data_IF_509599894366
#
_entry.id   IF_509599894366
#
_cell.length_a   1.000
_cell.length_b   1.000
_cell.length_c   1.000
_cell.angle_alpha   90.00
_cell.angle_beta   90.00
_cell.angle_gamma   90.00
#
_symmetry.space_group_name_H-M   'P 1'
#
loop_
_entity.id
_entity.type
_entity.pdbx_description
1 polymer ?
#
# COMPACT_ATOMS: atom_id res chain seq x y z
N UNK A 1 2.95 -1.08 -17.17
CA UNK A 1 3.41 -1.91 -15.83
C UNK A 1 3.24 -3.36 -16.44
N UNK A 2 4.48 -4.10 -15.76
CA UNK A 2 4.66 -5.59 -15.90
C UNK A 2 3.90 -5.70 -14.39
N UNK A 3 3.09 -7.13 -15.09
CA UNK A 3 1.55 -7.64 -13.65
C UNK A 3 2.59 -8.26 -12.63
N UNK A 4 2.92 -7.32 -11.90
CA UNK A 4 4.15 -8.07 -10.40
C UNK A 4 2.74 -8.83 -9.98
N UNK A 5 3.28 -10.30 -9.10
CA UNK A 5 2.19 -10.60 -8.65
C UNK A 5 1.38 -10.15 -7.22
N UNK A 6 2.17 -8.97 -6.51
CA UNK A 6 1.64 -8.06 -5.60
C UNK A 6 0.45 -7.27 -5.69
N UNK A 7 0.69 -6.76 -7.59
CA UNK A 7 -0.48 -6.05 -7.74
C UNK A 7 -1.62 -6.27 -8.20
N UNK A 8 -1.60 -7.92 -8.87
CA UNK A 8 -2.88 -8.38 -8.73
C UNK A 8 -3.34 -8.71 -7.39
N UNK A 9 -2.97 -9.84 -6.23
CA UNK A 9 -3.03 -9.51 -5.03
C UNK A 9 -3.96 -8.37 -4.41
N UNK A 10 -3.26 -6.97 -4.69
CA UNK A 10 -3.47 -5.33 -3.96
C UNK A 10 -5.01 -5.02 -4.57
N UNK A 11 -5.48 -5.68 -6.11
CA UNK A 11 -5.96 -5.78 -6.83
C UNK A 11 -7.63 -6.23 -6.27
N UNK A 12 -7.10 -7.62 -5.98
CA UNK A 12 -8.03 -8.74 -5.68
C UNK A 12 -8.85 -8.22 -3.95
N UNK A 13 -7.78 -8.26 -2.91
CA UNK A 13 -8.25 -7.40 -1.83
C UNK A 13 -9.16 -6.38 -2.25
N UNK A 14 -8.62 -5.66 -2.88
CA UNK A 14 -9.51 -4.33 -3.25
C UNK A 14 -10.63 -4.38 -3.72
N UNK A 15 -10.69 -5.65 -4.61
CA UNK A 15 -12.20 -5.37 -5.17
C UNK A 15 -13.21 -6.22 -4.10
N UNK A 16 -12.60 -6.88 -3.39
CA UNK A 16 -13.41 -7.57 -2.53
C UNK A 16 -13.92 -6.68 -1.29
N UNK A 17 -13.53 -6.00 -0.86
CA UNK A 17 -13.54 -5.20 -0.12
C UNK A 17 -14.18 -4.05 0.20
N UNK A 18 -15.38 -3.82 0.93
CA UNK A 18 -16.26 -2.61 1.45
C UNK A 18 -15.03 -1.23 2.21
N UNK A 19 -16.17 -0.16 1.70
CA UNK A 19 -14.82 0.87 2.32
C UNK A 19 -14.24 1.07 3.42
N UNK A 20 -15.05 0.40 4.76
CA UNK A 20 -14.74 0.54 6.07
C UNK A 20 -13.65 -0.50 6.28
N UNK A 21 -13.22 -2.14 5.38
CA UNK A 21 -12.41 -2.65 5.03
C UNK A 21 -10.98 -2.67 4.75
N UNK A 22 -10.94 -0.88 3.85
CA UNK A 22 -9.59 -0.35 3.27
C UNK A 22 -8.73 0.28 4.55
N UNK A 23 -9.41 0.99 5.84
CA UNK A 23 -8.76 1.46 6.84
C UNK A 23 -7.81 -0.42 7.47
N UNK A 24 -8.31 -1.21 7.41
CA UNK A 24 -7.75 -3.08 8.22
C UNK A 24 -6.48 -2.86 7.43
N UNK A 25 -6.88 -2.74 5.53
CA UNK A 25 -5.81 -3.32 4.66
C UNK A 25 -4.49 -2.19 5.35
N UNK A 26 -4.83 -0.66 5.57
CA UNK A 26 -3.53 -0.08 5.72
C UNK A 26 -2.83 -0.51 7.04
N UNK A 27 -3.75 -0.49 8.27
CA UNK A 27 -3.31 -0.71 9.46
C UNK A 27 -2.30 -1.84 9.56
N UNK A 28 -2.96 -3.15 9.01
CA UNK A 28 -1.89 -4.54 8.67
C UNK A 28 -0.16 -4.06 7.80
N UNK A 29 -0.90 -3.22 6.89
CA UNK A 29 0.30 -3.27 6.40
C UNK A 29 1.37 -2.16 7.03
N UNK A 30 0.85 -1.07 7.68
CA UNK A 30 1.66 0.23 8.37
C UNK A 30 2.18 -0.64 9.41
N UNK A 31 1.90 -1.91 10.68
CA UNK A 31 1.99 -2.20 11.47
C UNK A 31 3.71 -3.20 10.91
N UNK A 32 3.31 -4.23 9.64
CA UNK A 32 4.71 -4.95 9.16
C UNK A 32 5.97 -3.77 8.64
N UNK A 33 5.34 -2.56 7.45
CA UNK A 33 6.81 -1.70 7.51
C UNK A 33 7.03 -0.60 8.66
N UNK A 34 6.48 0.13 9.17
CA UNK A 34 6.72 0.21 10.47
C UNK A 34 7.49 -0.63 11.41
N UNK A 35 7.91 -2.08 11.52
CA UNK A 35 8.62 -3.21 12.05
C UNK A 35 10.20 -3.06 11.38
N UNK A 36 10.44 -2.75 10.14
CA UNK A 36 11.39 -2.64 9.09
C UNK A 36 11.78 -1.26 8.95
N UNK A 37 11.50 -0.35 8.44
CA UNK A 37 11.39 1.36 8.38
C UNK A 37 11.71 2.52 9.11
N UNK A 38 10.77 2.21 10.25
CA UNK A 38 10.36 2.98 11.24
C UNK A 38 9.18 3.65 10.78
N UNK A 39 8.40 4.30 12.05
CA UNK A 39 7.37 5.29 11.77
C UNK A 39 7.30 6.33 10.99
N UNK A 40 8.55 7.11 10.72
CA UNK A 40 9.15 8.62 10.14
C UNK A 40 9.12 7.83 8.67
N UNK A 41 9.59 6.75 8.79
CA UNK A 41 9.72 5.71 7.23
C UNK A 41 8.70 5.46 6.38
N UNK A 42 7.68 5.16 7.34
CA UNK A 42 6.39 4.64 6.67
C UNK A 42 5.55 5.70 6.50
N UNK A 43 5.71 7.13 7.32
CA UNK A 43 4.79 8.33 6.97
C UNK A 43 5.66 8.97 5.72
N UNK A 44 7.03 8.79 5.20
CA UNK A 44 7.09 9.44 4.63
C UNK A 44 6.82 8.56 3.00
N UNK A 45 6.87 7.06 3.48
CA UNK A 45 6.08 6.52 1.76
C UNK A 45 4.74 6.31 1.68
N UNK A 46 4.13 6.68 3.01
CA UNK A 46 2.35 7.01 2.61
C UNK A 46 1.99 8.58 2.24
N UNK A 47 3.28 9.59 2.32
CA UNK A 47 2.56 10.83 1.92
C UNK A 47 2.84 10.88 0.52
N UNK A 48 3.95 10.03 0.26
CA UNK A 48 4.90 10.22 -1.11
C UNK A 48 3.25 9.35 -2.29
N UNK A 49 2.88 8.40 -1.55
CA UNK A 49 2.05 7.39 -2.53
C UNK A 49 0.48 8.87 -2.57
N UNK A 50 0.23 8.93 -1.27
CA UNK A 50 -0.65 10.30 -1.35
C UNK A 50 -0.75 11.24 -2.88
N UNK A 51 0.71 11.64 -2.54
CA UNK A 51 1.43 12.62 -3.08
C UNK A 51 1.10 12.43 -4.93
N UNK A 52 1.25 11.21 -5.38
CA UNK A 52 1.69 10.36 -6.82
C UNK A 52 0.02 10.36 -7.28
N UNK A 53 -0.76 10.23 -6.11
CA UNK A 53 -1.76 9.67 -6.60
C UNK A 53 -3.18 11.04 -6.58
N UNK A 54 -2.88 12.38 -6.06
CA UNK A 54 -3.74 13.57 -6.13
C UNK A 54 -4.03 14.01 -7.72
N UNK A 55 -3.16 13.58 -8.73
CA UNK A 55 -3.42 13.77 -9.59
C UNK A 55 -4.69 13.11 -10.32
N UNK A 56 -4.52 11.48 -10.23
CA UNK A 56 -5.90 10.91 -10.37
C UNK A 56 -7.20 10.93 -9.50
N UNK A 57 -6.83 11.29 -8.22
CA UNK A 57 -7.93 11.17 -7.25
C UNK A 57 -7.56 12.54 -6.34
N UNK A 58 -8.33 13.84 -6.69
CA UNK A 58 -7.62 15.14 -6.40
C UNK A 58 -8.55 15.41 -4.79
N UNK A 59 -9.56 14.32 -4.44
CA UNK A 59 -9.95 14.40 -3.03
C UNK A 59 -9.13 13.61 -2.41
N UNK A 60 -8.01 12.72 -2.38
CA UNK A 60 -7.10 12.58 -1.34
C UNK A 60 -6.93 13.36 -0.54
N UNK A 61 -6.58 13.35 0.73
CA UNK A 61 -6.01 14.84 1.71
C UNK A 61 -4.50 15.44 1.13
N UNK A 62 -4.84 16.05 0.74
CA UNK A 62 -3.92 17.26 0.73
C UNK A 62 -2.57 16.91 1.39
N UNK A 63 -1.35 17.51 1.15
CA UNK A 63 0.12 17.02 1.56
C UNK A 63 -0.12 18.39 3.24
N UNK A 64 -0.99 18.48 3.80
CA UNK A 64 -0.59 19.19 5.18
C UNK A 64 0.79 18.64 5.64
N UNK A 65 1.39 19.17 5.68
CA UNK A 65 3.11 19.28 6.26
C UNK A 65 2.25 18.41 7.66
N UNK A 66 2.92 17.71 8.11
CA UNK A 66 2.58 17.00 9.44
C UNK A 66 2.12 17.67 10.78
N UNK A 67 0.85 18.59 10.76
CA UNK A 67 0.01 19.42 11.60
C UNK A 67 -0.36 18.19 12.59
N UNK A 68 0.84 17.77 13.18
CA UNK A 68 0.01 17.73 14.89
C UNK A 68 -1.33 16.16 14.97
N UNK A 69 -1.84 16.06 13.97
CA UNK A 69 -2.82 15.08 13.80
C UNK A 69 -2.19 13.67 13.45
N UNK A 70 -2.47 13.09 14.58
CA UNK A 70 -1.09 11.75 15.56
C UNK A 70 -1.73 10.33 14.30
N UNK A 71 -2.46 10.75 13.53
CA UNK A 71 -3.23 9.61 12.82
C UNK A 71 -3.32 10.14 11.38
N UNK A 72 -2.38 9.82 10.37
CA UNK A 72 -2.59 10.08 8.83
C UNK A 72 -3.29 9.42 8.35
N UNK A 73 -3.89 8.00 8.69
CA UNK A 73 -4.90 7.00 8.07
C UNK A 73 -6.08 7.23 8.43
N UNK A 74 -6.31 8.16 9.56
CA UNK A 74 -7.47 8.88 10.07
C UNK A 74 -7.92 9.49 9.26
N UNK A 75 -7.13 10.04 8.00
CA UNK A 75 -8.16 11.24 7.38
C UNK A 75 -8.15 10.86 5.86
N UNK A 76 -7.50 9.36 5.50
CA UNK A 76 -7.39 9.14 4.48
C UNK A 76 -9.11 8.22 4.66
N UNK A 77 -9.29 7.49 5.77
CA UNK A 77 -10.21 7.17 6.00
C UNK A 77 -11.41 8.08 5.88
N UNK A 78 -11.42 9.60 6.65
CA UNK A 78 -12.37 10.03 6.13
C UNK A 78 -12.76 10.62 4.95
N UNK A 79 -11.39 10.60 3.73
CA UNK A 79 -11.57 10.90 2.71
C UNK A 79 -12.28 9.80 1.72
N UNK A 80 -12.42 8.38 2.40
CA UNK A 80 -13.04 7.18 1.71
C UNK A 80 -14.60 7.26 2.10
N UNK A 81 -15.27 7.69 3.26
CA UNK A 81 -16.24 7.98 3.61
C UNK A 81 -16.99 9.04 2.79
N UNK A 82 -16.71 9.97 2.08
CA UNK A 82 -16.85 11.15 1.24
C UNK A 82 -16.99 10.66 0.03
N UNK A 83 -16.70 9.25 -0.57
CA UNK A 83 -16.49 9.17 -1.71
C UNK A 83 -17.77 7.76 -2.16
N UNK A 84 -17.66 7.34 -3.61
CA UNK A 84 -18.23 6.41 -3.68
C UNK A 84 -16.92 5.13 -3.85
N UNK A 85 -18.36 3.91 -3.54
CA UNK A 85 -17.38 2.74 -3.41
C UNK A 85 -16.65 2.27 -4.51
N UNK A 86 -17.10 2.53 -5.83
CA UNK A 86 -16.11 2.75 -7.26
C UNK A 86 -14.85 3.16 -6.79
N UNK A 87 -15.20 4.70 -6.44
CA UNK A 87 -13.89 5.44 -6.22
C UNK A 87 -13.08 5.01 -5.53
N UNK A 88 -13.42 4.72 -4.29
CA UNK A 88 -12.75 3.96 -2.63
C UNK A 88 -11.75 3.27 -3.47
N UNK A 89 -12.56 1.72 -3.76
CA UNK A 89 -11.87 0.69 -4.42
C UNK A 89 -10.42 0.80 -5.17
N UNK A 90 -11.05 1.94 -6.12
CA UNK A 90 -10.23 2.74 -7.95
C UNK A 90 -8.55 2.95 -6.89
N UNK A 91 -9.07 3.96 -5.86
CA UNK A 91 -8.11 4.78 -5.22
C UNK A 91 -7.39 4.00 -4.49
N UNK A 92 -7.86 3.24 -3.50
CA UNK A 92 -7.47 2.47 -2.23
C UNK A 92 -6.33 1.40 -3.44
N UNK A 93 -7.06 0.72 -4.38
CA UNK A 93 -5.89 -0.50 -5.16
C UNK A 93 -4.77 0.65 -5.61
N UNK A 94 -5.00 1.58 -6.08
CA UNK A 94 -3.46 2.78 -6.76
C UNK A 94 -3.01 3.00 -5.77
N UNK A 95 -3.41 3.72 -4.38
CA UNK A 95 -2.11 3.92 -3.89
C UNK A 95 -1.77 2.77 -2.65
N UNK A 96 -2.13 1.53 -2.47
CA UNK A 96 -1.29 0.69 -2.50
C UNK A 96 -0.17 0.21 -3.46
N UNK A 97 -0.86 -0.09 -4.31
CA UNK A 97 0.18 -0.39 -5.37
C UNK A 97 1.12 0.57 -5.65
N UNK A 98 1.28 2.02 -5.30
CA UNK A 98 2.35 3.24 -5.42
C UNK A 98 3.00 2.87 -4.25
N UNK A 99 2.53 2.97 -3.18
CA UNK A 99 3.10 2.69 -1.86
C UNK A 99 4.31 1.22 -1.80
N UNK A 100 3.56 0.41 -2.49
CA UNK A 100 4.40 -1.13 -2.40
C UNK A 100 5.90 -0.88 -3.89
N UNK A 101 4.96 0.27 -4.65
CA UNK A 101 6.13 -0.04 -5.82
C UNK A 101 6.92 0.90 -5.28
N UNK A 102 7.01 2.09 -4.46
CA UNK A 102 8.10 3.10 -3.96
C UNK A 102 8.83 1.86 -2.60
N UNK A 103 8.15 1.16 -2.01
CA UNK A 103 8.60 -0.06 -1.18
C UNK A 103 9.62 -0.97 -2.07
N UNK A 104 9.69 -1.69 -2.30
CA UNK A 104 10.07 -2.37 -3.41
C UNK A 104 11.25 -2.15 -4.38
N UNK A 105 11.30 -0.83 -4.76
CA UNK A 105 12.47 0.31 -5.02
C UNK A 105 13.35 0.11 -4.19
N UNK A 106 12.98 0.30 -3.06
CA UNK A 106 13.92 0.88 -1.72
C UNK A 106 14.42 -0.60 -1.17
N UNK A 107 13.90 -1.50 -1.04
CA UNK A 107 14.22 -2.81 0.17
C UNK A 107 14.08 -4.22 -0.98
N UNK A 108 13.87 -3.99 -2.43
CA UNK A 108 13.62 -4.69 -3.48
C UNK A 108 12.54 -5.54 -3.44
N UNK A 109 11.86 -6.51 -4.39
CA UNK A 109 10.48 -6.88 -4.58
C UNK A 109 10.29 -8.30 -3.90
N UNK A 110 11.33 -9.03 -3.41
CA UNK A 110 10.98 -10.03 -2.44
C UNK A 110 10.94 -10.36 -1.00
N UNK A 111 11.31 -8.61 -0.40
CA UNK A 111 10.92 -8.46 0.90
C UNK A 111 9.30 -7.75 1.09
N UNK A 112 9.66 -6.89 -0.19
CA UNK A 112 8.33 -6.48 -0.25
C UNK A 112 6.58 -7.19 -0.48
N UNK A 113 7.44 -8.61 -1.25
CA UNK A 113 6.67 -9.64 -1.20
C UNK A 113 6.16 -10.37 0.11
N UNK A 114 7.27 -10.87 1.00
CA UNK A 114 7.31 -11.21 2.23
C UNK A 114 6.29 -10.27 3.32
N UNK A 115 6.78 -8.83 2.75
CA UNK A 115 5.77 -8.18 4.04
C UNK A 115 4.44 -8.08 3.50
N UNK A 116 3.67 -8.21 2.54
CA UNK A 116 2.73 -7.82 2.02
C UNK A 116 2.12 -9.39 2.47
N UNK A 117 2.55 -10.33 2.37
CA UNK A 117 2.47 -11.91 2.60
C UNK A 117 2.19 -11.86 4.45
N UNK A 118 2.67 -11.20 4.96
CA UNK A 118 2.68 -11.22 6.41
C UNK A 118 1.71 -10.13 6.59
N UNK A 119 1.36 -9.10 6.26
CA UNK A 119 -0.01 -8.19 6.07
C UNK A 119 -0.75 -8.98 6.14
N UNK A 120 -1.23 -9.58 5.11
CA UNK A 120 -2.49 -10.16 4.27
C UNK A 120 -2.69 -11.38 5.02
N UNK A 121 -1.87 -12.28 5.40
CA UNK A 121 -1.84 -13.48 5.54
C UNK A 121 -2.23 -14.66 3.76
N UNK A 122 -1.19 -13.94 3.03
CA UNK A 122 -1.80 -14.36 1.77
C UNK A 122 -0.65 -14.69 0.81
N UNK A 123 -0.09 -16.35 0.68
CA UNK A 123 0.78 -16.58 -0.36
C UNK A 123 1.34 -15.73 -1.48
N UNK A 124 2.60 -15.31 -1.40
CA UNK A 124 3.02 -14.56 -3.04
C UNK A 124 4.03 -15.59 -3.28
N UNK A 125 3.71 -16.00 -4.26
CA UNK A 125 4.58 -16.96 -4.99
C UNK A 125 5.74 -16.07 -5.31
N UNK A 126 6.79 -16.30 -4.65
CA UNK A 126 8.23 -15.80 -5.35
C UNK A 126 8.60 -17.26 -6.08
N UNK A 127 8.40 -16.11 -7.82
CA UNK A 127 9.47 -17.22 -8.78
C UNK A 127 10.97 -17.16 -8.04
N UNK A 128 11.75 -18.00 -7.56
CA UNK A 128 12.74 -17.63 -7.40
C UNK A 128 13.19 -18.03 -8.52
N UNK A 129 14.94 -17.16 -9.07
CA UNK A 129 15.48 -17.25 -9.77
C UNK A 129 15.98 -18.51 -10.03
N UNK A 130 16.44 -18.98 -11.08
CA UNK A 130 16.86 -20.75 -11.35
C UNK A 130 18.44 -20.73 -10.40
N UNK A 131 18.18 -21.69 -9.68
CA UNK A 131 18.86 -22.59 -8.81
C UNK A 131 20.61 -22.34 -9.88
N UNK A 132 20.99 -21.52 -9.07
CA UNK A 132 22.48 -21.71 -9.76
C UNK A 132 23.01 -23.51 -9.41
N UNK A 133 22.84 -24.17 -10.52
CA UNK A 133 23.41 -25.65 -10.38
C UNK A 133 25.42 -25.17 -10.19
N UNK A 134 25.64 -25.50 -9.77
CA UNK A 134 26.70 -25.87 -9.00
C UNK A 134 27.57 -27.38 -9.87
N UNK A 135 28.57 -27.37 -10.63
CA UNK A 135 29.33 -27.79 -10.92
C UNK A 135 30.79 -27.98 -10.34
#
# INVERSE_FOLDING_TARGET
MSDVPRHRIIKNLTARNAENTATILWDKLAIQIIAIVGEDGFNALYMRSIFLNQRTFPWLPANALPTQTDHPLLDLKMSFEAQSPAQVREANSLLLITLTDILASLIGEQLTARILSLAWDVEISNETGEEFKSE
#
